data_IF_658010203926
#
_entry.id   IF_658010203926
#
_cell.length_a   1.000
_cell.length_b   1.000
_cell.length_c   1.000
_cell.angle_alpha   90.00
_cell.angle_beta   90.00
_cell.angle_gamma   90.00
#
_symmetry.space_group_name_H-M   'P 1'
#
loop_
_entity.id
_entity.type
_entity.pdbx_description
1 polymer ?
#
# COMPACT_ATOMS: atom_id res chain seq x y z
N UNK A 1 16.29 17.83 36.04
CA UNK A 1 15.08 17.91 34.73
C UNK A 1 14.85 16.87 34.25
N UNK A 2 13.84 15.80 34.35
CA UNK A 2 13.33 14.93 33.66
C UNK A 2 13.20 15.11 32.64
N UNK A 3 14.01 14.50 31.30
CA UNK A 3 13.69 14.98 29.98
C UNK A 3 12.21 14.26 29.70
N UNK A 4 11.25 14.87 28.74
CA UNK A 4 10.27 14.68 28.63
C UNK A 4 10.37 13.69 27.14
N UNK A 5 9.65 12.64 27.41
CA UNK A 5 9.80 12.07 26.07
C UNK A 5 8.91 12.52 25.01
N UNK A 6 9.77 12.17 23.62
CA UNK A 6 9.29 12.22 22.41
C UNK A 6 8.27 11.23 21.70
N UNK A 7 7.26 11.72 20.75
CA UNK A 7 6.17 10.81 20.67
C UNK A 7 6.36 9.54 20.01
N UNK A 8 7.88 9.33 19.45
CA UNK A 8 8.98 8.25 19.03
C UNK A 8 9.14 7.33 19.58
N UNK A 9 10.27 8.15 20.92
CA UNK A 9 10.55 7.56 22.38
C UNK A 9 9.02 6.56 23.02
N UNK A 10 7.66 7.29 22.89
CA UNK A 10 6.70 6.71 23.46
C UNK A 10 6.02 5.54 22.66
N UNK A 11 5.97 5.55 21.48
CA UNK A 11 5.54 4.32 20.60
C UNK A 11 6.86 3.34 20.35
N UNK A 12 8.34 3.28 20.81
CA UNK A 12 9.18 2.27 20.12
C UNK A 12 8.63 2.15 21.92
N UNK A 13 8.36 2.60 23.41
CA UNK A 13 8.13 1.91 24.28
C UNK A 13 6.82 0.98 24.11
N UNK A 14 6.11 1.78 23.21
CA UNK A 14 5.12 0.78 23.33
C UNK A 14 4.84 -0.70 22.25
N UNK A 15 5.61 -0.59 21.72
CA UNK A 15 6.24 -1.77 20.73
C UNK A 15 6.94 -2.70 21.54
N UNK A 16 7.72 -2.10 23.01
CA UNK A 16 8.93 -2.96 23.69
C UNK A 16 7.97 -3.83 24.67
N UNK A 17 6.80 -2.72 25.23
CA UNK A 17 6.26 -3.25 26.45
C UNK A 17 4.94 -4.67 25.61
N UNK A 18 4.77 -5.29 24.27
CA UNK A 18 4.23 -5.56 23.33
C UNK A 18 4.68 -6.51 23.10
N UNK A 19 6.56 -6.55 23.26
CA UNK A 19 6.88 -7.70 22.39
C UNK A 19 7.26 -7.46 21.10
N UNK A 20 6.46 -6.57 20.55
CA UNK A 20 6.51 -6.00 19.02
C UNK A 20 7.49 -5.77 18.19
N UNK A 21 9.14 -5.66 19.10
CA UNK A 21 10.04 -5.33 17.92
C UNK A 21 10.87 -6.45 18.13
N UNK A 22 10.34 -7.65 18.37
CA UNK A 22 10.72 -8.88 17.89
C UNK A 22 9.73 -9.38 16.44
N UNK A 23 8.75 -8.87 16.42
CA UNK A 23 7.80 -9.10 15.35
C UNK A 23 8.52 -9.80 13.53
N UNK A 24 8.27 -10.03 12.82
CA UNK A 24 9.09 -10.11 11.68
C UNK A 24 8.61 -9.32 11.11
N UNK A 25 9.54 -8.41 10.24
CA UNK A 25 9.17 -7.10 9.77
C UNK A 25 8.20 -6.54 8.48
N UNK A 26 9.03 -8.35 7.42
CA UNK A 26 7.39 -8.48 6.80
C UNK A 26 6.24 -8.37 7.15
N UNK A 27 5.26 -8.21 7.89
CA UNK A 27 4.09 -8.50 8.62
C UNK A 27 4.24 -7.00 8.77
N UNK A 28 5.38 -6.30 9.25
CA UNK A 28 4.82 -4.70 9.59
C UNK A 28 4.82 -3.75 8.41
N UNK A 29 5.54 -4.77 7.39
CA UNK A 29 5.79 -3.95 6.09
C UNK A 29 4.46 -4.04 5.16
N UNK A 30 4.04 -5.43 5.44
CA UNK A 30 2.56 -5.35 4.94
C UNK A 30 0.95 -4.45 5.50
N UNK A 31 1.38 -4.85 7.15
CA UNK A 31 0.87 -3.48 7.65
C UNK A 31 1.15 -1.35 6.83
N UNK A 32 2.15 -1.30 6.93
CA UNK A 32 2.35 -0.03 6.15
C UNK A 32 1.90 -0.02 4.94
N UNK A 33 1.82 -0.99 4.08
CA UNK A 33 1.12 -1.57 2.70
C UNK A 33 -0.51 -0.74 3.17
N UNK A 34 -0.92 -1.77 4.05
CA UNK A 34 -2.58 -1.32 4.36
C UNK A 34 -2.91 0.28 4.43
N UNK A 35 -1.92 1.13 5.53
CA UNK A 35 -1.97 2.06 5.50
C UNK A 35 -1.61 3.22 4.40
N UNK A 36 -0.73 2.46 3.75
CA UNK A 36 -0.65 3.40 2.50
C UNK A 36 -2.07 3.57 1.47
N UNK A 37 -2.60 2.18 1.81
CA UNK A 37 -3.97 2.10 0.75
C UNK A 37 -4.78 3.34 1.34
N UNK A 38 -5.18 3.38 2.77
CA UNK A 38 -6.34 4.25 3.37
C UNK A 38 -5.50 5.55 2.99
N UNK A 39 -4.13 5.75 3.24
CA UNK A 39 -3.94 7.27 2.62
C UNK A 39 -4.09 7.45 1.32
N UNK A 40 -4.02 6.39 0.41
CA UNK A 40 -4.29 7.09 -1.23
C UNK A 40 -5.98 6.76 -1.32
N UNK A 41 -6.92 6.55 -0.46
CA UNK A 41 -7.94 6.12 -0.69
C UNK A 41 -8.89 7.80 -0.11
N UNK A 42 -8.04 8.06 0.98
CA UNK A 42 -8.54 9.57 1.86
C UNK A 42 -8.43 10.56 0.84
N UNK A 43 -7.03 10.50 0.25
CA UNK A 43 -6.19 11.28 -0.82
C UNK A 43 -7.80 11.47 -1.76
N UNK A 44 -7.98 9.78 -2.57
CA UNK A 44 -8.61 10.63 -3.80
C UNK A 44 -10.11 10.70 -3.60
N UNK A 45 -10.74 10.69 -2.65
CA UNK A 45 -12.00 10.65 -1.87
C UNK A 45 -12.30 11.91 -1.31
N UNK A 46 -10.84 12.59 -0.85
CA UNK A 46 -11.25 14.05 0.16
C UNK A 46 -11.68 14.26 1.70
N UNK A 47 -11.04 12.63 1.85
CA UNK A 47 -11.59 12.61 3.56
C UNK A 47 -10.52 12.82 4.22
N UNK A 48 -10.68 14.02 5.02
CA UNK A 48 -9.14 14.99 5.72
C UNK A 48 -8.62 13.95 7.13
N UNK A 49 -9.70 13.40 7.32
CA UNK A 49 -9.78 12.95 8.67
C UNK A 49 -8.99 11.32 8.58
N UNK A 50 -9.55 10.95 7.67
CA UNK A 50 -8.84 9.64 7.47
C UNK A 50 -7.48 9.73 6.42
N UNK A 51 -7.21 10.85 5.54
CA UNK A 51 -5.57 11.67 5.19
C UNK A 51 -4.95 11.38 6.91
N UNK A 52 -5.65 12.31 7.58
CA UNK A 52 -4.43 12.17 9.11
C UNK A 52 -4.39 10.98 9.79
N UNK A 53 -5.21 10.44 9.92
CA UNK A 53 -5.21 8.59 10.78
C UNK A 53 -3.81 7.99 9.69
N UNK A 54 -3.96 8.30 8.76
CA UNK A 54 -3.13 6.97 7.68
C UNK A 54 -1.89 7.64 7.82
N UNK A 55 -1.85 8.76 7.62
CA UNK A 55 -0.45 9.66 8.26
C UNK A 55 0.33 9.08 9.23
N UNK A 56 -0.62 9.48 10.65
CA UNK A 56 -0.06 8.76 12.09
C UNK A 56 -0.17 7.68 11.77
N UNK A 57 -0.86 6.41 11.45
CA UNK A 57 -0.09 5.06 11.42
C UNK A 57 0.85 4.56 10.57
N UNK A 58 0.92 5.43 9.14
CA UNK A 58 2.13 5.13 8.99
C UNK A 58 3.25 5.38 9.60
N UNK A 59 3.59 6.41 10.32
CA UNK A 59 4.70 6.57 11.40
C UNK A 59 4.90 5.78 12.52
N UNK A 60 3.56 5.37 12.94
CA UNK A 60 3.98 4.08 14.05
C UNK A 60 4.40 2.79 13.36
N UNK A 61 4.05 2.46 12.47
CA UNK A 61 4.15 1.47 11.38
C UNK A 61 5.70 1.56 11.51
N UNK A 62 5.99 2.93 11.01
CA UNK A 62 7.43 3.06 10.53
C UNK A 62 8.84 2.76 11.75
N UNK A 63 8.22 3.45 13.10
CA UNK A 63 9.07 3.24 14.04
C UNK A 63 8.62 1.96 14.32
N UNK A 64 8.00 0.95 14.28
CA UNK A 64 8.20 0.10 14.12
C UNK A 64 8.89 -0.87 14.02
N UNK A 65 8.99 -0.69 12.69
CA UNK A 65 9.69 -1.59 11.73
C UNK A 65 11.41 -0.93 11.54
N UNK A 66 11.41 0.17 12.08
CA UNK A 66 12.99 0.53 12.43
C UNK A 66 13.31 -0.26 13.71
N UNK A 67 12.62 -0.11 14.79
CA UNK A 67 12.87 -0.56 15.97
C UNK A 67 13.44 -2.17 15.71
N UNK A 68 12.39 -2.92 14.91
CA UNK A 68 12.70 -4.44 15.09
C UNK A 68 14.13 -4.80 14.06
N UNK A 69 14.11 -3.81 12.81
CA UNK A 69 15.55 -4.19 12.14
C UNK A 69 17.02 -3.53 13.05
N UNK A 70 16.44 -2.52 13.88
CA UNK A 70 17.78 -2.34 14.49
C UNK A 70 17.85 -3.10 15.66
N UNK A 71 16.95 -4.31 15.96
CA UNK A 71 17.57 -5.56 17.24
C UNK A 71 17.10 -6.69 16.38
N UNK A 72 17.35 -6.88 15.06
CA UNK A 72 17.88 -7.81 14.16
C UNK A 72 16.48 -8.84 14.14
N UNK A 73 15.60 -8.40 14.11
CA UNK A 73 14.62 -9.62 14.16
C UNK A 73 14.68 -10.14 12.93
N UNK A 74 13.88 -12.06 13.01
CA UNK A 74 14.10 -12.46 11.99
C UNK A 74 13.56 -12.11 10.70
N UNK A 75 13.85 -12.07 9.69
CA UNK A 75 12.93 -12.03 8.20
C UNK A 75 12.61 -12.62 7.25
N UNK A 76 11.37 -13.24 7.85
CA UNK A 76 10.92 -14.24 7.30
C UNK A 76 9.73 -14.02 5.88
N UNK A 77 9.51 -14.26 5.34
CA UNK A 77 8.76 -14.59 4.12
C UNK A 77 7.97 -16.24 3.75
N UNK A 78 6.80 -15.92 3.61
CA UNK A 78 5.98 -16.83 2.95
C UNK A 78 6.02 -16.80 1.05
N UNK A 79 5.84 -17.98 0.70
CA UNK A 79 5.37 -17.66 -1.08
C UNK A 79 4.40 -16.37 -1.06
N UNK A 80 3.23 -16.26 -0.52
CA UNK A 80 2.45 -15.58 -0.65
C UNK A 80 2.99 -14.26 -0.20
N UNK A 81 3.36 -13.80 0.52
CA UNK A 81 4.65 -12.32 1.16
C UNK A 81 5.36 -12.43 -0.17
N UNK A 82 6.28 -13.48 -0.50
CA UNK A 82 7.17 -13.08 -1.30
C UNK A 82 6.24 -12.65 -2.64
N UNK A 83 5.69 -13.02 -3.00
CA UNK A 83 4.29 -12.08 -4.30
C UNK A 83 4.19 -11.08 -4.01
N UNK A 84 3.60 -10.65 -2.92
CA UNK A 84 3.00 -9.31 -2.37
C UNK A 84 4.10 -8.58 -2.29
N UNK A 85 5.39 -8.97 -2.19
CA UNK A 85 6.48 -7.91 -1.88
C UNK A 85 6.79 -7.63 -3.51
N UNK A 86 7.08 -8.74 -4.83
CA UNK A 86 7.49 -8.39 -5.86
C UNK A 86 6.06 -7.93 -6.89
N UNK A 87 4.78 -7.48 -6.20
CA UNK A 87 4.05 -6.57 -6.75
C UNK A 87 4.11 -5.20 -6.13
N UNK A 88 4.41 -5.25 -5.00
CA UNK A 88 5.33 -3.62 -4.53
C UNK A 88 6.31 -3.28 -5.21
N UNK A 89 7.16 -3.94 -5.58
CA UNK A 89 8.35 -3.95 -6.11
C UNK A 89 8.08 -3.45 -7.37
N UNK A 90 7.13 -3.95 -8.29
CA UNK A 90 6.43 -3.91 -9.63
C UNK A 90 5.58 -2.41 -9.62
N UNK A 91 4.63 -2.16 -8.32
CA UNK A 91 4.05 -0.76 -8.45
C UNK A 91 4.98 0.00 -8.18
N UNK A 92 6.26 0.39 -7.63
CA UNK A 92 7.47 1.19 -7.32
C UNK A 92 7.86 1.37 -8.68
N UNK A 93 8.51 0.06 -9.45
CA UNK A 93 9.24 0.19 -10.47
C UNK A 93 7.86 1.78 -11.47
N UNK A 94 6.42 1.44 -11.66
CA UNK A 94 5.80 1.91 -12.11
C UNK A 94 5.49 3.26 -12.05
N UNK A 95 5.30 3.41 -10.97
CA UNK A 95 5.07 4.64 -9.81
C UNK A 95 6.60 5.46 -10.45
N UNK A 96 7.78 5.11 -10.28
CA UNK A 96 8.94 5.91 -10.88
C UNK A 96 9.12 6.44 -11.84
N UNK A 97 8.50 5.66 -13.19
CA UNK A 97 8.79 5.54 -14.39
C UNK A 97 7.65 7.13 -14.68
N UNK A 98 6.26 6.90 -14.14
CA UNK A 98 5.66 7.89 -14.36
C UNK A 98 5.64 9.47 -13.39
N UNK A 99 6.32 9.03 -12.12
CA UNK A 99 7.06 10.56 -11.70
C UNK A 99 8.14 10.98 -12.21
N UNK A 100 9.14 10.33 -13.26
CA UNK A 100 10.09 10.38 -13.77
C UNK A 100 9.55 11.58 -15.31
N UNK A 101 8.92 11.17 -15.84
CA UNK A 101 7.99 11.35 -17.24
C UNK A 101 7.62 12.64 -16.20
N UNK A 102 6.90 12.56 -15.83
CA UNK A 102 6.24 14.07 -14.89
C UNK A 102 7.51 15.11 -15.20
N UNK A 103 8.41 14.92 -14.06
CA UNK A 103 9.24 15.74 -13.13
C UNK A 103 10.36 15.99 -14.27
N UNK A 104 11.13 15.53 -15.14
CA UNK A 104 11.54 15.33 -16.30
C UNK A 104 11.06 15.97 -17.46
N UNK A 105 9.85 16.18 -17.43
CA UNK A 105 8.60 17.08 -18.77
C UNK A 105 9.17 15.99 -19.98
N UNK A 106 9.67 14.71 -19.97
CA UNK A 106 9.80 14.04 -20.95
C UNK A 106 8.44 14.14 -22.06
N UNK A 107 8.68 14.37 -22.81
CA UNK A 107 7.61 14.07 -24.72
C UNK A 107 7.79 13.09 -24.50
N UNK A 108 8.35 11.88 -24.74
CA UNK A 108 8.19 10.15 -24.83
C UNK A 108 6.87 9.83 -23.94
N UNK A 109 6.42 8.87 -24.60
CA UNK A 109 5.26 8.19 -23.18
C UNK A 109 6.27 7.18 -22.86
N UNK A 110 6.51 7.11 -21.29
CA UNK A 110 7.37 6.18 -20.61
C UNK A 110 6.89 4.48 -21.10
N UNK A 111 7.70 3.39 -21.13
CA UNK A 111 7.79 2.55 -21.49
C UNK A 111 7.40 1.52 -20.09
N UNK A 112 6.00 1.43 -20.01
CA UNK A 112 5.34 1.17 -19.14
C UNK A 112 4.78 -0.45 -19.04
N UNK A 113 4.81 -0.92 -20.39
CA UNK A 113 4.02 -1.95 -20.58
C UNK A 113 4.89 -3.43 -19.91
N UNK A 114 6.23 -3.57 -19.69
CA UNK A 114 6.50 -4.82 -18.85
C UNK A 114 6.46 -4.92 -17.52
N UNK A 115 5.96 -3.46 -17.31
CA UNK A 115 5.75 -3.51 -15.51
C UNK A 115 4.32 -3.79 -15.12
N UNK A 116 3.66 -3.56 -16.68
CA UNK A 116 1.81 -4.04 -16.14
C UNK A 116 1.98 -5.58 -16.73
N UNK A 117 2.86 -5.79 -17.62
CA UNK A 117 2.98 -7.83 -17.75
C UNK A 117 3.41 -8.20 -16.18
N UNK A 118 4.24 -7.65 -15.73
CA UNK A 118 4.82 -8.17 -14.29
C UNK A 118 3.75 -8.13 -13.14
N UNK A 119 2.39 -6.75 -13.28
CA UNK A 119 1.57 -7.07 -12.19
C UNK A 119 0.84 -7.73 -12.46
N UNK A 120 0.29 -8.13 -13.72
CA UNK A 120 -0.63 -9.11 -14.24
C UNK A 120 -0.32 -10.33 -13.67
N UNK A 121 1.12 -10.88 -13.78
CA UNK A 121 1.81 -12.04 -13.11
C UNK A 121 1.52 -11.99 -12.21
N UNK A 122 1.81 -10.83 -11.07
CA UNK A 122 1.92 -11.43 -9.64
C UNK A 122 0.18 -11.53 -9.18
N UNK A 123 -0.72 -10.56 -9.88
CA UNK A 123 -2.39 -11.13 -9.46
C UNK A 123 -2.41 -12.50 -9.71
N UNK A 124 -1.95 -12.75 -10.94
CA UNK A 124 -2.37 -14.07 -10.99
C UNK A 124 -1.81 -15.15 -9.94
N UNK A 125 -0.68 -15.06 -9.44
CA UNK A 125 0.09 -16.07 -8.30
C UNK A 125 -0.73 -15.78 -7.08
N UNK A 126 -0.97 -14.34 -6.69
CA UNK A 126 -1.47 -13.99 -5.42
C UNK A 126 -3.12 -14.91 -5.26
N UNK A 127 -3.47 -14.89 -6.80
CA UNK A 127 -5.33 -15.60 -6.95
C UNK A 127 -4.67 -16.81 -6.47
N UNK A 128 -4.21 -17.74 -6.85
CA UNK A 128 -3.69 -19.29 -6.84
C UNK A 128 -3.60 -19.23 -5.23
N UNK A 129 -2.68 -18.62 -4.32
CA UNK A 129 -2.34 -18.73 -3.36
C UNK A 129 -4.09 -18.97 -2.66
N UNK A 130 -4.81 -17.57 -2.94
CA UNK A 130 -6.16 -17.70 -2.49
C UNK A 130 -7.17 -18.58 -3.15
N UNK A 131 -6.75 -19.91 -3.72
CA UNK A 131 -7.32 -20.82 -4.35
C UNK A 131 -8.41 -19.94 -4.95
N UNK A 132 -8.15 -19.09 -5.74
CA UNK A 132 -8.89 -18.36 -7.18
C UNK A 132 -7.95 -18.72 -8.56
N UNK A 133 -8.99 -17.80 -9.14
CA UNK A 133 -8.05 -17.60 -10.48
C UNK A 133 -8.41 -15.69 -10.98
N UNK A 134 -7.84 -15.07 -10.90
CA UNK A 134 -7.02 -14.09 -11.75
C UNK A 134 -8.80 -13.36 -12.67
N UNK A 135 -8.79 -14.65 -13.32
CA UNK A 135 -10.19 -14.11 -14.17
C UNK A 135 -11.43 -14.11 -13.58
N UNK A 136 -11.62 -15.18 -12.46
CA UNK A 136 -12.61 -15.48 -11.42
C UNK A 136 -12.43 -14.01 -11.21
N UNK A 137 -11.47 -13.33 -10.28
CA UNK A 137 -11.42 -12.19 -10.02
C UNK A 137 -12.04 -11.07 -10.74
N UNK A 138 -11.48 -10.84 -11.74
CA UNK A 138 -12.02 -9.58 -12.88
C UNK A 138 -13.87 -10.15 -12.87
N UNK A 139 -14.07 -11.26 -13.30
CA UNK A 139 -15.67 -12.00 -13.43
C UNK A 139 -16.60 -10.78 -12.41
N UNK A 140 -16.20 -11.11 -11.47
CA UNK A 140 -16.29 -10.61 -10.04
C UNK A 140 -16.60 -9.37 -10.28
N UNK A 141 -15.41 -8.27 -10.00
CA UNK A 141 -15.42 -7.28 -10.63
C UNK A 141 -16.08 -6.32 -11.82
N UNK A 142 -16.30 -7.14 -12.48
CA UNK A 142 -16.84 -6.71 -13.98
C UNK A 142 -18.61 -6.91 -13.48
N UNK A 143 -18.59 -7.80 -12.86
CA UNK A 143 -20.15 -7.97 -12.24
C UNK A 143 -21.05 -7.10 -11.53
N UNK A 144 -19.95 -6.45 -10.66
CA UNK A 144 -20.07 -5.30 -9.88
C UNK A 144 -19.94 -3.72 -10.68
N UNK A 145 -19.71 -3.59 -11.45
CA UNK A 145 -19.14 -2.03 -12.31
C UNK A 145 -19.92 -2.01 -14.05
N UNK A 146 -20.85 -3.05 -14.12
CA UNK A 146 -20.85 -3.48 -15.53
C UNK A 146 -22.91 -2.01 -15.50
N UNK A 147 -23.23 -2.29 -14.64
CA UNK A 147 -24.26 -1.32 -14.55
C UNK A 147 -24.19 -0.10 -13.46
N UNK A 148 -23.31 0.22 -13.15
CA UNK A 148 -22.55 1.24 -12.00
C UNK A 148 -22.94 2.47 -13.03
N UNK A 149 -23.58 3.44 -12.06
CA UNK A 149 -23.54 4.38 -13.21
C UNK A 149 -22.61 5.95 -11.87
N UNK A 150 -22.77 7.21 -12.72
CA UNK A 150 -21.98 7.84 -12.23
C UNK A 150 -21.25 8.88 -12.80
N UNK A 151 -20.47 9.83 -12.40
CA UNK A 151 -19.64 10.86 -13.79
C UNK A 151 -17.81 10.90 -13.24
N UNK A 152 -17.60 11.76 -14.13
CA UNK A 152 -16.00 11.72 -14.49
C UNK A 152 -15.81 13.19 -13.53
N UNK A 153 -15.07 13.43 -11.85
CA UNK A 153 -14.93 14.11 -11.75
C UNK A 153 -13.55 14.68 -11.42
N UNK A 154 -13.08 15.87 -11.61
CA UNK A 154 -11.26 15.84 -11.75
C UNK A 154 -10.76 14.14 -12.18
N UNK A 155 -10.92 13.79 -13.09
CA UNK A 155 -10.09 12.74 -13.68
C UNK A 155 -10.49 11.42 -12.73
N UNK A 156 -11.68 11.51 -11.91
CA UNK A 156 -11.75 10.37 -11.22
C UNK A 156 -13.45 9.74 -11.73
N UNK A 157 -13.87 8.73 -11.35
CA UNK A 157 -15.05 8.20 -11.94
C UNK A 157 -15.61 8.41 -10.27
N UNK A 158 -16.55 9.17 -10.01
CA UNK A 158 -17.80 8.99 -8.64
C UNK A 158 -18.82 8.37 -9.01
N UNK A 159 -19.08 8.14 -8.55
CA UNK A 159 -20.23 6.84 -8.19
C UNK A 159 -21.78 7.97 -8.24
N UNK A 160 -23.28 7.19 -8.68
CA UNK A 160 -24.32 8.47 -8.42
C UNK A 160 -24.35 8.42 -7.24
N UNK A 161 -24.69 7.29 -6.34
CA UNK A 161 -24.31 7.16 -4.62
C UNK A 161 -23.67 8.03 -4.17
N UNK A 162 -22.41 8.41 -4.25
CA UNK A 162 -21.45 9.44 -3.78
C UNK A 162 -21.58 11.12 -4.10
N UNK A 163 -22.54 11.31 -4.94
CA UNK A 163 -22.58 12.46 -6.03
C UNK A 163 -23.08 13.91 -5.23
N UNK A 164 -23.78 13.24 -4.13
CA UNK A 164 -24.30 14.13 -2.86
C UNK A 164 -23.63 15.69 -1.96
#
# INVERSE_FOLDING_TARGET
MTKMMSLEEKVEKWFVERNLHEANPVKQFEKLMEEAGELFEGIAKGKNELIKDALGDMQVVLTGLELQLKNGADIQATPEEMELLLMVTSLGTLANKLHKHIFYSETKTPLIKPDLIMLHSNIHSIAIHNCTTADTCLQIAYDEIKDRKGKMIDGVFVKEEDLT
#
